data_IF_107057182737
#
_entry.id   IF_107057182737
#
_cell.length_a   1.000
_cell.length_b   1.000
_cell.length_c   1.000
_cell.angle_alpha   90.00
_cell.angle_beta   90.00
_cell.angle_gamma   90.00
#
_symmetry.space_group_name_H-M   'P 1'
#
loop_
_entity.id
_entity.type
_entity.pdbx_description
1 polymer ?
#
# COMPACT_ATOMS: atom_id res chain seq x y z
N UNK A 1 -12.51 -58.85 -18.89
CA UNK A 1 -12.06 -58.48 -17.64
C UNK A 1 -10.83 -57.64 -18.11
N UNK A 2 -10.81 -56.68 -17.60
CA UNK A 2 -9.75 -55.54 -17.87
C UNK A 2 -10.57 -54.21 -17.44
N UNK A 3 -10.09 -53.31 -16.40
CA UNK A 3 -10.33 -52.06 -15.79
C UNK A 3 -9.30 -50.70 -16.33
N UNK A 4 -10.23 -49.90 -16.31
CA UNK A 4 -9.70 -48.49 -15.67
C UNK A 4 -8.57 -47.72 -16.65
N UNK A 5 -8.92 -46.31 -16.92
CA UNK A 5 -8.07 -45.27 -16.24
C UNK A 5 -8.42 -44.07 -17.17
N UNK A 6 -9.40 -42.94 -15.73
CA UNK A 6 -9.60 -41.89 -16.52
C UNK A 6 -8.48 -40.86 -16.46
N UNK A 7 -7.96 -40.40 -17.66
CA UNK A 7 -6.80 -39.38 -17.37
C UNK A 7 -7.16 -37.71 -17.40
N UNK A 8 -7.55 -37.49 -16.10
CA UNK A 8 -8.20 -36.26 -15.66
C UNK A 8 -7.06 -35.12 -15.94
N UNK A 9 -7.31 -34.46 -17.28
CA UNK A 9 -6.63 -32.54 -17.79
C UNK A 9 -6.63 -31.85 -16.23
N UNK A 10 -5.62 -32.11 -15.64
CA UNK A 10 -4.70 -31.42 -14.79
C UNK A 10 -5.08 -29.89 -15.22
N UNK A 11 -6.22 -28.87 -14.66
CA UNK A 11 -6.28 -27.56 -14.94
C UNK A 11 -4.92 -26.84 -14.04
N UNK A 12 -4.16 -26.46 -14.75
CA UNK A 12 -3.38 -25.30 -14.01
C UNK A 12 -4.06 -24.03 -13.15
N UNK A 13 -4.19 -24.17 -11.94
CA UNK A 13 -4.89 -23.00 -12.07
C UNK A 13 -3.26 -21.50 -11.78
N UNK A 14 -3.75 -20.85 -12.78
CA UNK A 14 -2.56 -19.65 -12.66
C UNK A 14 -2.95 -18.78 -11.52
N UNK A 15 -2.06 -18.47 -11.10
CA UNK A 15 -2.03 -17.81 -9.64
C UNK A 15 -1.61 -16.69 -10.83
N UNK A 16 -2.20 -15.88 -11.12
CA UNK A 16 -1.92 -14.41 -11.61
C UNK A 16 -1.10 -13.24 -10.85
N UNK A 17 0.23 -13.69 -11.16
CA UNK A 17 1.07 -12.81 -10.52
C UNK A 17 0.50 -11.25 -10.20
N UNK A 18 0.25 -10.88 -9.24
CA UNK A 18 -0.40 -9.71 -8.93
C UNK A 18 0.52 -8.69 -9.22
N UNK A 19 0.87 -7.99 -9.81
CA UNK A 19 2.15 -6.89 -10.20
C UNK A 19 2.23 -6.63 -9.15
N UNK A 20 3.58 -6.53 -8.38
CA UNK A 20 4.08 -6.08 -7.28
C UNK A 20 4.74 -4.66 -7.31
N UNK A 21 3.29 -3.98 -7.64
CA UNK A 21 3.64 -2.49 -7.71
C UNK A 21 5.14 -2.56 -6.69
N UNK A 22 6.10 -1.64 -7.50
CA UNK A 22 7.17 -1.25 -6.60
C UNK A 22 7.05 -0.39 -5.63
N UNK A 23 7.65 -0.87 -4.55
CA UNK A 23 7.54 -0.04 -2.91
C UNK A 23 7.75 1.32 -3.16
N UNK A 24 6.91 2.15 -2.80
CA UNK A 24 7.31 3.68 -3.13
C UNK A 24 8.26 3.87 -2.41
N UNK A 25 9.42 4.39 -2.86
CA UNK A 25 10.98 4.82 -2.49
C UNK A 25 10.91 5.88 -1.28
N UNK A 26 9.64 5.85 -0.56
CA UNK A 26 9.55 6.64 0.61
C UNK A 26 10.47 6.53 2.07
N UNK A 27 10.92 7.78 2.40
CA UNK A 27 11.62 7.32 3.56
C UNK A 27 10.55 6.30 4.85
N UNK A 28 11.49 5.91 5.75
CA UNK A 28 10.73 5.80 6.83
C UNK A 28 10.47 6.36 8.06
N UNK A 29 9.46 6.82 8.60
CA UNK A 29 9.86 7.30 9.87
C UNK A 29 9.55 6.92 11.62
N UNK A 30 10.74 6.85 11.88
CA UNK A 30 10.75 6.45 13.40
C UNK A 30 9.54 6.36 14.26
N UNK A 31 8.57 5.58 15.24
CA UNK A 31 8.16 6.50 16.24
C UNK A 31 8.46 7.27 17.29
N UNK A 32 7.78 8.20 17.74
CA UNK A 32 7.91 9.72 17.90
C UNK A 32 7.62 10.67 17.42
N UNK A 33 7.73 12.44 18.11
CA UNK A 33 7.24 13.14 18.14
C UNK A 33 7.62 13.82 16.21
N UNK A 34 8.33 13.02 15.68
CA UNK A 34 8.29 13.48 14.32
C UNK A 34 6.95 12.73 13.57
N UNK A 35 6.66 12.26 13.98
CA UNK A 35 5.17 11.81 13.15
C UNK A 35 3.93 12.54 12.83
N UNK A 36 4.04 13.20 14.43
CA UNK A 36 3.19 14.22 14.83
C UNK A 36 3.60 15.63 14.15
N UNK A 37 5.06 16.07 14.00
CA UNK A 37 5.35 17.08 13.45
C UNK A 37 5.15 16.87 11.94
N UNK A 38 5.32 16.14 11.49
CA UNK A 38 4.67 15.85 10.00
C UNK A 38 3.24 16.00 9.77
N UNK A 39 2.37 15.80 10.59
CA UNK A 39 0.88 15.34 10.85
C UNK A 39 0.34 16.91 11.01
N UNK A 40 1.10 17.46 12.03
CA UNK A 40 0.90 19.06 11.77
C UNK A 40 1.29 19.83 10.78
N UNK A 41 2.25 19.54 10.16
CA UNK A 41 2.59 20.61 9.54
C UNK A 41 1.19 20.50 8.00
N UNK A 42 1.11 18.73 7.67
CA UNK A 42 0.20 18.64 6.46
C UNK A 42 -1.06 19.34 6.88
N UNK A 43 -1.17 18.96 7.87
CA UNK A 43 -2.99 20.09 7.94
C UNK A 43 -2.70 21.38 8.64
N UNK A 44 -1.91 21.69 9.15
CA UNK A 44 -1.85 23.19 9.50
C UNK A 44 -1.44 24.21 8.27
N UNK A 45 -0.49 23.75 7.37
CA UNK A 45 0.19 24.64 6.28
C UNK A 45 -0.80 24.52 5.26
N UNK A 46 -1.46 25.74 4.78
CA UNK A 46 -2.00 26.25 3.27
C UNK A 46 -1.58 25.98 2.16
N UNK A 47 -0.54 25.90 2.17
CA UNK A 47 0.17 25.44 0.53
C UNK A 47 -0.09 24.02 0.50
N UNK A 48 0.10 23.13 1.43
CA UNK A 48 0.05 21.88 1.47
C UNK A 48 -1.54 21.29 1.33
N UNK A 49 -2.03 22.19 1.59
CA UNK A 49 -3.69 21.84 1.41
C UNK A 49 -3.97 22.07 3.00
N UNK A 50 -4.02 22.96 3.93
CA UNK A 50 -4.68 22.75 5.36
C UNK A 50 -5.76 22.51 5.21
N UNK A 51 -6.56 21.79 5.94
CA UNK A 51 -8.04 21.45 6.61
C UNK A 51 -8.93 20.56 5.22
N UNK A 52 -8.23 20.17 4.92
CA UNK A 52 -8.37 19.43 3.53
C UNK A 52 -9.36 17.69 5.10
N UNK A 53 -9.23 18.23 6.03
CA UNK A 53 -9.56 16.26 6.78
C UNK A 53 -8.68 15.20 6.85
N UNK A 54 -9.10 13.87 7.78
CA UNK A 54 -8.07 13.26 8.41
C UNK A 54 -7.23 12.59 6.88
N UNK A 55 -8.25 11.75 6.34
CA UNK A 55 -8.14 11.32 4.92
C UNK A 55 -7.23 11.54 3.86
N UNK A 56 -7.80 12.77 3.53
CA UNK A 56 -6.98 13.44 2.42
C UNK A 56 -5.63 13.76 3.24
N UNK A 57 -5.06 14.31 4.45
CA UNK A 57 -3.73 14.80 5.04
C UNK A 57 -3.27 13.40 5.04
N UNK A 58 -3.31 12.15 5.24
CA UNK A 58 -2.98 11.27 5.38
C UNK A 58 -2.61 10.94 4.19
N UNK A 59 -3.62 10.73 3.28
CA UNK A 59 -2.88 10.28 1.96
C UNK A 59 -1.72 10.92 1.20
N UNK A 60 -2.02 12.08 1.73
CA UNK A 60 -0.51 12.84 0.88
C UNK A 60 0.55 12.61 2.05
N UNK A 61 0.49 12.35 3.00
CA UNK A 61 1.85 12.43 4.02
C UNK A 61 2.13 10.68 3.52
N UNK A 62 1.29 9.35 3.13
CA UNK A 62 1.60 8.51 2.52
C UNK A 62 2.31 8.79 0.97
N UNK A 63 2.26 9.44 0.60
CA UNK A 63 3.02 9.67 -0.73
C UNK A 63 4.14 10.18 -0.48
N UNK A 64 4.49 10.27 0.73
CA UNK A 64 6.19 11.29 0.91
C UNK A 64 6.68 10.24 2.26
N UNK A 65 6.17 9.26 2.84
CA UNK A 65 6.66 8.75 4.07
C UNK A 65 5.83 7.93 4.16
N UNK A 66 6.83 7.07 4.96
CA UNK A 66 5.97 5.27 5.39
C UNK A 66 5.76 5.29 6.82
N UNK A 67 5.02 4.53 7.88
CA UNK A 67 5.02 3.98 9.16
C UNK A 67 4.01 3.43 9.68
#
# INVERSE_FOLDING_TARGET
>A
MARGRQDSTRHKKEYSKKQQMPLPSVPFVPAGRIRADILKIYHDTPGNGAHFGRDKTTRKIQERYYW
#
